data_IF_660178622492
#
_entry.id   IF_660178622492
#
_cell.length_a   1.000
_cell.length_b   1.000
_cell.length_c   1.000
_cell.angle_alpha   90.00
_cell.angle_beta   90.00
_cell.angle_gamma   90.00
#
_symmetry.space_group_name_H-M   'P 1'
#
loop_
_entity.id
_entity.type
_entity.pdbx_description
1 polymer ?
#
# COMPACT_ATOMS: atom_id res chain seq x y z
N UNK A 1 27.70 15.64 9.23
CA UNK A 1 27.74 14.41 8.85
C UNK A 1 26.76 14.30 7.20
N UNK A 2 27.52 13.50 6.34
CA UNK A 2 26.84 13.81 5.05
C UNK A 2 25.37 12.61 4.89
N UNK A 3 24.98 12.99 4.52
CA UNK A 3 23.14 12.83 3.58
C UNK A 3 23.31 11.93 2.49
N UNK A 4 23.10 11.04 2.46
CA UNK A 4 22.72 10.09 1.27
C UNK A 4 21.26 9.64 0.87
N UNK A 5 21.19 9.10 -0.33
CA UNK A 5 20.16 8.86 -0.91
C UNK A 5 20.02 7.37 -0.89
N UNK A 6 18.86 6.49 0.00
CA UNK A 6 18.35 5.30 -0.31
C UNK A 6 17.04 4.91 -0.67
N UNK A 7 16.99 3.87 -1.44
CA UNK A 7 15.78 3.35 -1.47
C UNK A 7 15.80 1.70 -0.79
N UNK A 8 14.28 2.24 0.24
CA UNK A 8 14.01 0.92 1.54
C UNK A 8 13.38 0.06 0.76
N UNK A 9 12.99 -0.96 0.44
CA UNK A 9 11.79 -1.68 0.15
C UNK A 9 11.81 -2.86 1.24
N UNK A 10 10.44 -2.92 1.73
CA UNK A 10 10.56 -4.25 3.37
C UNK A 10 9.24 -4.81 2.60
N UNK A 11 9.05 -5.97 3.84
CA UNK A 11 7.85 -7.06 3.46
C UNK A 11 7.31 -7.35 4.62
N UNK A 12 6.18 -6.86 5.66
CA UNK A 12 5.61 -7.23 6.62
C UNK A 12 4.99 -8.83 6.55
N UNK A 13 4.79 -9.43 7.83
CA UNK A 13 3.90 -10.74 7.83
C UNK A 13 1.88 -10.34 7.34
N UNK A 14 1.38 -10.58 6.58
CA UNK A 14 0.48 -9.94 6.50
C UNK A 14 -0.59 -10.43 7.35
N UNK A 15 -0.48 -10.59 8.56
CA UNK A 15 -1.36 -10.83 10.07
C UNK A 15 -1.15 -8.86 10.86
N UNK A 16 -0.29 -8.72 10.56
CA UNK A 16 0.45 -7.51 10.88
C UNK A 16 0.43 -6.16 10.34
N UNK A 17 -0.31 -6.31 9.38
CA UNK A 17 -0.99 -5.01 8.59
C UNK A 17 -0.94 -4.01 8.92
N UNK A 18 -2.71 -4.13 10.33
CA UNK A 18 -2.69 -3.11 10.89
C UNK A 18 -1.55 -2.24 11.64
N UNK A 19 -0.82 -2.72 11.84
CA UNK A 19 0.48 -2.34 12.62
C UNK A 19 1.52 -1.12 11.76
N UNK A 20 1.41 -1.79 10.52
CA UNK A 20 2.51 -0.54 9.14
C UNK A 20 2.15 0.80 9.34
N UNK A 21 0.85 1.35 9.44
CA UNK A 21 0.61 2.94 10.01
C UNK A 21 1.57 2.80 11.20
N UNK A 22 1.59 2.66 12.35
CA UNK A 22 2.63 2.87 13.16
C UNK A 22 3.72 2.60 13.56
N UNK A 23 4.18 1.70 12.77
CA UNK A 23 5.74 1.10 12.28
C UNK A 23 6.18 2.35 11.26
N UNK A 24 5.69 2.54 10.29
CA UNK A 24 5.81 4.05 9.64
C UNK A 24 6.04 5.04 10.37
N UNK A 25 5.29 5.31 11.15
CA UNK A 25 5.52 7.10 11.99
C UNK A 25 6.22 6.86 13.29
N UNK A 26 6.95 5.68 13.44
CA UNK A 26 8.20 5.50 14.54
C UNK A 26 9.58 5.61 13.37
N UNK A 27 9.52 4.99 12.20
CA UNK A 27 10.62 5.02 11.51
C UNK A 27 10.87 6.46 10.88
N UNK A 28 9.92 7.65 10.58
CA UNK A 28 9.49 8.97 9.77
C UNK A 28 10.83 9.23 11.31
N UNK A 29 10.03 9.12 12.23
CA UNK A 29 9.95 10.04 13.71
C UNK A 29 11.51 9.98 13.59
N UNK A 30 12.42 8.51 13.74
CA UNK A 30 13.91 8.23 13.83
C UNK A 30 14.69 8.83 12.58
N UNK A 31 14.37 9.01 11.47
CA UNK A 31 14.15 9.49 9.89
C UNK A 31 15.15 11.39 10.18
N UNK A 32 13.88 11.80 10.99
CA UNK A 32 13.67 13.26 10.96
C UNK A 32 14.52 14.00 12.04
N UNK A 33 14.60 12.88 13.03
CA UNK A 33 15.34 12.98 14.55
C UNK A 33 16.85 13.38 13.87
N UNK A 34 17.48 12.43 13.16
CA UNK A 34 18.36 12.57 12.22
C UNK A 34 18.91 13.68 11.71
N UNK A 35 17.74 14.82 11.37
CA UNK A 35 17.52 15.64 10.39
C UNK A 35 17.72 15.04 8.60
N UNK A 36 17.11 13.82 8.38
CA UNK A 36 17.02 13.28 6.87
C UNK A 36 15.63 13.35 6.74
N UNK A 37 15.24 13.01 5.67
CA UNK A 37 14.25 13.60 4.59
C UNK A 37 13.40 12.55 3.85
N UNK A 38 12.50 12.70 3.81
CA UNK A 38 11.74 11.04 3.39
C UNK A 38 10.73 11.94 1.98
N UNK A 39 11.35 11.65 0.69
CA UNK A 39 11.43 12.18 -0.46
C UNK A 39 9.80 11.44 -1.38
N UNK A 40 9.86 10.22 -0.72
CA UNK A 40 9.15 9.12 -1.13
C UNK A 40 8.47 8.08 0.13
N UNK A 41 7.22 7.99 0.21
CA UNK A 41 6.42 6.53 0.82
C UNK A 41 5.70 5.64 0.59
N UNK A 42 5.24 4.99 0.07
CA UNK A 42 3.81 4.05 -0.51
C UNK A 42 4.04 3.05 0.12
N UNK A 43 3.08 2.49 0.80
CA UNK A 43 2.47 1.54 1.20
C UNK A 43 1.29 0.83 -0.03
N UNK A 44 1.98 -0.21 -0.61
CA UNK A 44 1.70 -1.24 -1.81
C UNK A 44 0.47 -1.90 -1.21
N UNK A 45 0.65 -1.98 0.44
CA UNK A 45 -0.80 -3.20 1.15
C UNK A 45 -0.09 -4.53 0.57
N UNK A 46 -0.95 -5.35 0.63
CA UNK A 46 -1.09 -7.06 1.19
C UNK A 46 -0.75 -7.23 -0.55
N UNK A 47 -0.14 -8.31 -0.85
CA UNK A 47 0.34 -8.63 -2.19
C UNK A 47 0.89 -10.11 -2.27
N UNK A 48 0.47 -10.77 -3.35
CA UNK A 48 0.94 -12.04 -3.51
C UNK A 48 2.16 -12.06 -3.83
N UNK A 49 2.98 -13.22 -2.86
CA UNK A 49 4.26 -13.76 -3.07
C UNK A 49 4.48 -14.49 -4.78
N UNK A 50 5.25 -14.13 -5.22
CA UNK A 50 5.71 -15.24 -6.47
C UNK A 50 6.49 -16.61 -5.49
N UNK A 51 6.87 -16.86 -4.95
CA UNK A 51 6.51 -17.96 -3.97
C UNK A 51 6.60 -17.82 -2.22
N UNK A 52 6.41 -18.96 -1.46
CA UNK A 52 6.31 -19.17 -0.63
C UNK A 52 7.58 -18.65 0.43
N UNK A 53 7.55 -17.46 1.28
CA UNK A 53 7.93 -16.68 2.52
C UNK A 53 8.10 -17.13 3.53
N UNK A 54 8.69 -18.39 4.93
CA UNK A 54 8.06 -18.84 5.87
C UNK A 54 6.62 -19.35 5.96
N UNK A 55 6.69 -19.99 4.88
CA UNK A 55 5.25 -20.19 4.39
C UNK A 55 4.09 -19.48 4.23
N UNK A 56 4.20 -18.46 4.05
CA UNK A 56 3.24 -17.39 4.09
C UNK A 56 3.28 -16.86 2.54
N UNK A 57 1.87 -16.98 1.85
CA UNK A 57 1.84 -16.91 0.50
C UNK A 57 1.71 -15.23 -0.09
N UNK A 58 1.39 -14.47 1.19
CA UNK A 58 1.15 -13.09 0.78
C UNK A 58 2.29 -12.01 1.86
N UNK A 59 2.59 -10.68 1.74
CA UNK A 59 2.78 -10.13 2.60
C UNK A 59 2.71 -8.81 2.45
N UNK A 60 2.74 -8.04 3.24
CA UNK A 60 2.13 -6.47 3.08
C UNK A 60 3.70 -6.04 3.08
N UNK A 61 3.38 -4.83 1.82
CA UNK A 61 4.97 -4.48 1.14
C UNK A 61 5.10 -2.84 1.57
N UNK A 62 6.05 -2.40 1.62
CA UNK A 62 6.06 -0.58 1.77
C UNK A 62 7.37 -0.42 0.95
N UNK A 63 7.65 0.40 0.60
CA UNK A 63 8.65 1.16 -0.39
C UNK A 63 8.52 2.75 0.46
N UNK A 64 10.50 3.25 0.50
CA UNK A 64 10.78 4.63 1.23
C UNK A 64 12.07 4.92 0.41
N UNK A 65 11.81 6.30 -0.08
CA UNK A 65 12.63 6.63 -0.58
C UNK A 65 13.39 8.04 0.16
N UNK A 66 14.51 7.69 1.12
CA UNK A 66 14.86 8.47 2.28
C UNK A 66 16.34 9.22 1.66
N UNK A 67 16.31 10.46 2.42
CA UNK A 67 17.91 10.91 2.62
C UNK A 67 18.58 11.27 3.81
N UNK A 68 19.21 10.17 4.55
CA UNK A 68 19.90 10.34 5.65
C UNK A 68 21.23 10.03 5.97
N UNK A 69 21.26 10.04 6.84
CA UNK A 69 22.87 9.82 7.45
C UNK A 69 23.02 8.15 8.01
N UNK A 70 24.42 7.71 7.67
CA UNK A 70 24.53 6.22 7.81
C UNK A 70 24.55 5.59 9.34
N UNK A 71 24.29 6.64 9.79
CA UNK A 71 24.27 6.39 11.10
C UNK A 71 22.58 5.90 11.09
N UNK A 72 21.37 6.69 11.04
CA UNK A 72 19.99 6.58 10.71
C UNK A 72 19.82 5.40 9.77
N UNK A 73 20.66 5.23 9.03
CA UNK A 73 20.20 3.83 7.94
C UNK A 73 20.60 2.76 8.71
N UNK A 74 21.50 2.27 9.40
CA UNK A 74 21.90 1.46 10.17
C UNK A 74 20.90 0.84 11.47
N UNK A 75 20.52 2.32 12.45
CA UNK A 75 19.56 1.84 13.05
C UNK A 75 18.19 1.81 12.69
N UNK A 76 17.26 1.98 11.79
CA UNK A 76 16.46 1.41 10.95
C UNK A 76 17.11 0.41 10.52
N UNK A 77 18.05 -0.47 9.53
CA UNK A 77 17.80 -1.55 9.78
C UNK A 77 18.11 -2.21 10.95
N UNK A 78 18.70 -2.11 11.77
CA UNK A 78 18.84 -2.55 13.21
C UNK A 78 17.35 -2.80 13.32
N UNK A 79 16.26 -2.00 13.14
CA UNK A 79 15.11 -1.82 13.91
C UNK A 79 13.79 -2.91 12.40
N UNK A 80 14.66 -3.15 11.78
CA UNK A 80 14.09 -4.28 10.29
C UNK A 80 14.29 -5.56 11.28
N UNK A 81 15.45 -5.75 11.52
CA UNK A 81 16.24 -6.71 11.86
C UNK A 81 15.95 -7.98 13.29
N UNK A 82 15.35 -6.80 14.29
CA UNK A 82 14.78 -7.20 15.42
C UNK A 82 13.57 -7.42 15.89
N UNK A 83 12.63 -6.62 14.13
CA UNK A 83 11.27 -6.66 13.89
C UNK A 83 10.32 -7.86 13.47
N UNK A 84 10.23 -9.12 14.64
CA UNK A 84 9.52 -10.18 14.20
C UNK A 84 8.50 -9.77 13.33
N UNK A 85 7.63 -8.96 12.63
CA UNK A 85 6.79 -8.37 11.71
C UNK A 85 7.47 -7.77 10.49
N UNK A 86 8.29 -7.98 10.34
CA UNK A 86 9.50 -7.70 8.96
C UNK A 86 9.98 -8.98 8.81
N UNK A 87 9.27 -9.74 7.81
CA UNK A 87 9.34 -11.04 7.21
C UNK A 87 11.31 -10.73 5.93
N UNK A 88 11.15 -9.20 5.40
CA UNK A 88 12.60 -8.88 4.24
C UNK A 88 12.53 -7.65 4.08
N UNK A 89 14.04 -7.13 3.80
CA UNK A 89 14.19 -5.53 3.58
C UNK A 89 14.95 -6.02 2.37
N UNK A 90 15.15 -4.63 1.83
CA UNK A 90 16.53 -4.76 0.57
C UNK A 90 16.47 -3.19 1.13
N UNK A 91 17.64 -2.63 0.96
CA UNK A 91 18.29 -1.30 0.70
C UNK A 91 19.44 -1.57 -0.66
N UNK A 92 19.51 0.03 -1.01
CA UNK A 92 19.85 0.46 -2.02
C UNK A 92 20.03 1.76 -2.25
N UNK A 93 21.51 2.13 -2.36
CA UNK A 93 22.10 3.39 -2.54
C UNK A 93 21.69 4.16 -3.92
N UNK A 94 21.00 5.37 -3.76
CA UNK A 94 20.74 6.18 -4.95
C UNK A 94 21.28 7.06 -4.50
N UNK A 95 21.74 7.55 -6.01
CA UNK A 95 22.52 8.98 -6.43
C UNK A 95 21.88 10.10 -6.34
N UNK A 96 20.52 9.91 -6.52
CA UNK A 96 19.09 11.46 -6.39
C UNK A 96 18.37 10.71 -5.43
N UNK A 97 17.16 11.54 -5.11
CA UNK A 97 16.00 11.55 -4.31
C UNK A 97 15.31 11.24 -5.50
N UNK A 98 14.37 10.00 -5.39
CA UNK A 98 13.09 9.64 -5.96
C UNK A 98 12.18 10.34 -5.16
N UNK A 99 11.38 10.73 -6.12
CA UNK A 99 9.90 11.50 -5.58
C UNK A 99 8.91 10.95 -6.33
N UNK A 100 9.15 10.41 -8.09
CA UNK A 100 7.96 10.11 -8.59
C UNK A 100 7.21 9.36 -8.15
N UNK A 101 5.91 8.57 -8.17
CA UNK A 101 5.32 7.17 -7.98
C UNK A 101 5.97 6.32 -8.62
N UNK A 102 6.03 4.94 -7.97
CA UNK A 102 6.67 4.20 -8.52
C UNK A 102 5.44 3.38 -9.54
N UNK A 103 5.69 2.69 -10.61
CA UNK A 103 5.17 1.68 -11.45
C UNK A 103 4.09 0.98 -10.80
N UNK A 104 4.27 0.73 -9.13
CA UNK A 104 3.09 -0.17 -8.64
C UNK A 104 2.17 0.30 -8.11
N UNK A 105 2.32 1.00 -7.38
CA UNK A 105 1.23 2.50 -7.31
C UNK A 105 0.77 2.51 -8.43
N UNK A 106 1.14 3.31 -9.51
CA UNK A 106 0.57 3.65 -11.04
C UNK A 106 -0.52 2.83 -11.32
N UNK A 107 0.20 1.35 -10.96
CA UNK A 107 -0.71 0.12 -11.58
C UNK A 107 -1.81 0.27 -10.85
N UNK A 108 -1.96 0.24 -9.52
CA UNK A 108 -2.53 0.36 -8.53
C UNK A 108 -4.01 0.81 -8.63
N UNK A 109 -3.32 2.26 -8.81
CA UNK A 109 -4.45 3.19 -9.13
C UNK A 109 -5.06 2.94 -10.29
N UNK A 110 -5.03 2.35 -11.07
CA UNK A 110 -5.28 1.70 -12.54
C UNK A 110 -6.44 1.18 -12.55
N UNK A 111 -6.16 -0.16 -11.57
CA UNK A 111 -6.79 -0.96 -11.43
C UNK A 111 -7.84 -0.93 -10.60
N UNK A 112 -7.87 -0.33 -9.50
CA UNK A 112 -9.06 0.67 -8.50
C UNK A 112 -9.91 1.39 -9.10
N UNK A 113 -9.61 2.34 -10.30
CA UNK A 113 -9.91 2.97 -10.92
C UNK A 113 -11.20 2.43 -11.81
N UNK A 114 -10.33 1.26 -12.58
CA UNK A 114 -11.50 0.23 -13.54
C UNK A 114 -12.78 -0.28 -12.98
N UNK A 115 -12.04 -1.07 -11.71
CA UNK A 115 -12.91 -1.68 -10.47
C UNK A 115 -13.72 -0.93 -10.09
N UNK A 116 -13.69 0.43 -9.67
CA UNK A 116 -15.30 1.40 -9.71
C UNK A 116 -16.02 1.46 -10.46
N UNK A 117 -15.74 1.33 -11.73
CA UNK A 117 -16.77 2.04 -12.92
C UNK A 117 -17.36 0.83 -13.73
N UNK A 118 -17.16 -0.39 -12.78
CA UNK A 118 -17.59 -2.13 -12.79
C UNK A 118 -18.61 -1.95 -12.11
N UNK A 119 -18.68 -0.97 -11.15
CA UNK A 119 -19.35 -1.58 -10.22
C UNK A 119 -20.48 -0.10 -10.46
N UNK A 120 -20.17 0.63 -10.59
CA UNK A 120 -21.28 2.21 -11.02
C UNK A 120 -22.58 1.43 -12.17
N UNK A 121 -22.21 0.47 -13.19
CA UNK A 121 -22.71 0.08 -14.51
C UNK A 121 -23.76 -1.07 -14.08
N UNK A 122 -23.50 -1.58 -12.88
CA UNK A 122 -24.53 -3.00 -12.58
C UNK A 122 -25.54 -2.70 -11.80
N UNK A 123 -25.08 -1.21 -11.10
CA UNK A 123 -26.01 -0.28 -10.45
C UNK A 123 -27.52 0.06 -10.71
N UNK A 124 -27.43 0.80 -12.02
CA UNK A 124 -28.41 1.50 -13.02
C UNK A 124 -29.62 0.28 -13.69
N UNK A 125 -29.31 -0.84 -13.58
CA UNK A 125 -30.09 -2.14 -13.86
C UNK A 125 -31.21 -2.34 -13.02
N UNK A 126 -31.36 -2.15 -11.95
CA UNK A 126 -32.42 -2.73 -11.28
C UNK A 126 -33.56 -1.40 -10.47
N UNK A 127 -33.75 -0.60 -11.41
CA UNK A 127 -34.80 0.77 -11.16
C UNK A 127 -35.90 0.87 -11.91
N UNK A 128 -35.95 -0.35 -12.96
CA UNK A 128 -37.35 0.32 -13.97
C UNK A 128 -38.12 -1.01 -13.96
N UNK A 129 -38.79 -1.14 -12.88
CA UNK A 129 -40.05 -2.57 -13.13
C UNK A 129 -40.81 -2.33 -12.22
N UNK A 130 -41.48 -1.30 -11.75
CA UNK A 130 -42.90 -1.54 -10.97
C UNK A 130 -43.68 0.30 -11.26
N UNK A 131 -44.20 -0.07 -12.53
CA UNK A 131 -44.80 1.26 -13.02
C UNK A 131 -46.43 0.24 -13.15
N UNK A 132 -47.52 0.77 -12.01
CA UNK A 132 -49.04 0.99 -12.63
C UNK A 132 -49.75 0.86 -13.57
N UNK A 133 -50.62 -0.11 -13.53
CA UNK A 133 -52.20 0.13 -14.60
C UNK A 133 -53.06 -0.88 -13.90
N UNK A 134 -53.88 -0.42 -13.28
CA UNK A 134 -55.68 0.76 -13.58
C UNK A 134 -56.11 -0.66 -13.96
N UNK A 135 -57.31 -1.00 -13.02
CA UNK A 135 -58.57 -0.80 -13.40
C UNK A 135 -59.46 -0.78 -14.45
N UNK A 136 -60.09 -2.00 -14.74
CA UNK A 136 -61.17 -1.89 -14.77
C UNK A 136 -61.90 -3.06 -15.87
N UNK A 137 -63.48 -3.37 -15.45
CA UNK A 137 -64.76 -3.89 -16.27
C UNK A 137 -64.68 -5.17 -16.33
N UNK A 138 -65.89 -5.54 -15.68
CA UNK A 138 -67.19 -6.12 -16.24
C UNK A 138 -67.47 -7.74 -16.56
N UNK A 139 -68.01 -8.32 -16.15
CA UNK A 139 -69.69 -8.92 -16.59
C UNK A 139 -69.37 -10.61 -16.61
N UNK A 140 -70.56 -11.49 -16.32
CA UNK A 140 -71.04 -12.50 -16.46
C UNK A 140 -70.00 -13.94 -16.38
N UNK A 141 -70.56 -15.03 -15.72
CA UNK A 141 -71.84 -15.61 -15.63
C UNK A 141 -72.00 -16.18 -14.18
#
# INVERSE_FOLDING_TARGET
MTLRHYEVVFMVHPDQSEQVPAMLERYKSLIEADGGKIHRLEDWGRRQLAYPIVNLAKAHYVLLNIEVSQNALNELESGFRFNDAVLRHLVIRRDEADIEPSFILKSKEKDDAKSSRRRDDDNDGESRGHGHADNDRDSDD
#
